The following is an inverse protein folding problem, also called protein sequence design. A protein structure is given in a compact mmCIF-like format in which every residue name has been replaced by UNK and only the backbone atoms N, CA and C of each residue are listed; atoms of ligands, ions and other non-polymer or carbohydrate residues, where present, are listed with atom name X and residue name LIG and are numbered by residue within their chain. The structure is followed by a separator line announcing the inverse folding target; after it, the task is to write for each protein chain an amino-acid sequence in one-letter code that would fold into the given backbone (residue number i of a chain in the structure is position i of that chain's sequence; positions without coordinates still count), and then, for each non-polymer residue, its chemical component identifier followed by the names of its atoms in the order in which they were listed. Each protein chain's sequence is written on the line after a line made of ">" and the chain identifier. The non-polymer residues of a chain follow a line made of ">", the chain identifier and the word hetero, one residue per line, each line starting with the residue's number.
data_IF_467046680917
#
_entry.id   IF_467046680917
#
_cell.length_a   1.000
_cell.length_b   1.000
_cell.length_c   1.000
_cell.angle_alpha   90.00
_cell.angle_beta   90.00
_cell.angle_gamma   90.00
#
_symmetry.space_group_name_H-M   'P 1'
#
loop_
_entity.id
_entity.type
_entity.pdbx_description
1 polymer ?
#
# COMPACT_ATOMS: atom_id res chain seq x y z
N UNK A 1 -51.34 -23.41 20.03
CA UNK A 1 -50.80 -22.42 20.59
C UNK A 1 -50.07 -21.69 19.22
N UNK A 2 -50.38 -20.88 18.99
CA UNK A 2 -49.77 -20.11 17.88
C UNK A 2 -49.74 -18.77 18.36
N UNK A 3 -49.15 -17.82 18.84
CA UNK A 3 -48.77 -16.22 18.96
C UNK A 3 -48.17 -15.56 17.93
N UNK A 4 -48.99 -14.72 17.40
CA UNK A 4 -48.10 -14.10 16.02
C UNK A 4 -47.54 -12.79 16.96
N UNK A 5 -46.18 -12.22 16.62
CA UNK A 5 -45.60 -11.33 17.70
C UNK A 5 -45.84 -10.25 16.51
N UNK A 6 -46.59 -9.28 16.79
CA UNK A 6 -46.44 -7.70 16.20
C UNK A 6 -44.73 -6.76 16.08
N UNK A 7 -44.62 -6.46 14.69
CA UNK A 7 -43.62 -5.62 14.56
C UNK A 7 -43.74 -4.21 15.41
N UNK A 8 -42.81 -3.67 16.21
CA UNK A 8 -42.68 -1.71 16.29
C UNK A 8 -41.92 -1.40 14.72
N UNK A 9 -43.10 -1.18 13.81
CA UNK A 9 -42.48 0.13 12.96
C UNK A 9 -42.84 0.89 13.68
N UNK A 10 -41.92 1.91 13.88
CA UNK A 10 -42.17 3.74 14.04
C UNK A 10 -41.52 3.78 15.69
N UNK A 11 -40.24 3.71 15.83
CA UNK A 11 -39.62 4.02 17.27
C UNK A 11 -38.86 5.24 16.84
N UNK A 12 -39.22 6.51 17.20
CA UNK A 12 -38.50 7.66 16.41
C UNK A 12 -36.98 7.63 17.23
N UNK A 13 -36.61 6.68 18.22
CA UNK A 13 -34.67 6.36 18.16
C UNK A 13 -34.69 5.86 17.31
N UNK A 14 -34.83 4.43 17.14
CA UNK A 14 -34.35 3.71 15.88
C UNK A 14 -34.49 4.37 14.58
N UNK A 15 -35.22 5.23 13.89
CA UNK A 15 -35.68 6.17 12.74
C UNK A 15 -34.31 7.24 13.26
N UNK A 16 -33.82 7.62 14.25
CA UNK A 16 -32.91 8.48 14.36
C UNK A 16 -31.62 8.05 14.28
N UNK A 17 -31.53 6.78 14.80
CA UNK A 17 -29.72 6.22 14.82
C UNK A 17 -29.52 5.61 13.62
N UNK A 18 -30.37 5.14 12.78
CA UNK A 18 -31.08 4.66 10.79
C UNK A 18 -30.61 5.81 10.60
N UNK A 19 -31.04 6.64 10.76
CA UNK A 19 -30.32 8.32 9.92
C UNK A 19 -29.38 8.46 10.01
N UNK A 20 -28.62 8.65 11.61
CA UNK A 20 -27.12 9.12 11.46
C UNK A 20 -26.45 7.97 11.25
N UNK A 21 -26.98 6.93 11.10
CA UNK A 21 -26.20 5.65 10.15
C UNK A 21 -25.86 5.84 8.50
N UNK A 22 -26.99 5.73 7.95
CA UNK A 22 -26.71 6.08 6.67
C UNK A 22 -26.55 7.61 6.33
N UNK A 23 -26.06 8.70 6.90
CA UNK A 23 -25.60 9.59 7.21
C UNK A 23 -24.08 9.76 7.08
N UNK A 24 -23.33 8.74 8.15
CA UNK A 24 -22.19 8.39 8.12
C UNK A 24 -21.33 7.43 7.41
N UNK A 25 -22.47 6.72 6.65
CA UNK A 25 -21.87 5.74 5.40
C UNK A 25 -21.57 6.78 4.62
N UNK A 26 -22.77 7.94 4.32
CA UNK A 26 -22.65 8.49 3.03
C UNK A 26 -21.50 9.43 3.29
N UNK A 27 -20.93 10.18 4.54
CA UNK A 27 -19.97 10.99 4.27
C UNK A 27 -18.93 10.30 4.57
N UNK A 28 -18.66 8.81 4.97
CA UNK A 28 -17.16 8.03 5.25
C UNK A 28 -16.95 7.50 3.56
N UNK A 29 -18.15 7.13 3.06
CA UNK A 29 -17.51 6.15 1.57
C UNK A 29 -18.36 6.95 0.61
N UNK A 30 -18.99 8.44 0.84
CA UNK A 30 -18.97 9.24 -0.75
C UNK A 30 -17.65 9.92 -1.32
N UNK A 31 -16.25 9.72 -0.38
CA UNK A 31 -15.39 10.13 -0.74
C UNK A 31 -14.35 9.48 -1.99
N UNK A 32 -15.39 7.94 -2.19
CA UNK A 32 -14.31 7.20 -3.04
C UNK A 32 -14.40 6.46 -4.47
N UNK A 33 -15.77 7.13 -4.90
CA UNK A 33 -16.22 6.53 -6.32
C UNK A 33 -16.67 8.14 -7.14
N UNK A 34 -16.30 9.13 -6.65
CA UNK A 34 -16.73 10.13 -8.15
C UNK A 34 -15.59 11.23 -8.48
N UNK A 35 -15.74 10.82 -9.77
CA UNK A 35 -14.32 12.23 -10.32
C UNK A 35 -14.77 13.27 -10.35
N UNK A 36 -14.08 14.17 -9.75
CA UNK A 36 -14.47 15.92 -9.37
C UNK A 36 -14.64 16.30 -10.89
N UNK A 37 -16.12 16.97 -10.92
CA UNK A 37 -16.09 17.73 -12.19
C UNK A 37 -16.07 19.19 -11.60
N UNK A 38 -15.28 19.92 -12.24
CA UNK A 38 -14.70 21.15 -11.69
C UNK A 38 -15.93 22.16 -12.62
N UNK A 39 -15.32 23.01 -12.37
CA UNK A 39 -16.30 24.21 -13.05
C UNK A 39 -15.93 24.75 -14.66
N UNK A 40 -17.09 25.14 -15.30
CA UNK A 40 -16.95 26.04 -16.71
C UNK A 40 -16.14 26.68 -16.65
N UNK A 41 -15.12 27.38 -17.83
CA UNK A 41 -15.38 28.88 -18.32
C UNK A 41 -15.83 28.94 -19.57
N UNK A 42 -16.20 30.16 -19.64
CA UNK A 42 -16.95 30.66 -20.58
C UNK A 42 -16.59 30.32 -22.21
N UNK A 43 -17.47 30.17 -23.15
CA UNK A 43 -17.00 29.76 -24.59
C UNK A 43 -16.35 30.82 -25.56
N UNK A 44 -15.56 30.18 -26.55
CA UNK A 44 -15.11 30.11 -27.99
C UNK A 44 -15.30 29.38 -28.87
N UNK A 45 -15.28 29.77 -30.13
CA UNK A 45 -16.17 29.22 -30.69
C UNK A 45 -15.36 28.10 -31.77
N UNK A 46 -16.34 26.78 -32.09
CA UNK A 46 -15.94 25.74 -33.03
C UNK A 46 -14.54 26.16 -34.36
N UNK A 47 -13.90 24.83 -34.33
CA UNK A 47 -13.33 24.46 -35.80
C UNK A 47 -13.50 22.97 -35.73
N UNK A 48 -14.06 22.65 -36.54
CA UNK A 48 -14.72 21.40 -37.28
C UNK A 48 -13.23 20.33 -37.26
N UNK A 49 -13.64 19.01 -36.63
CA UNK A 49 -12.12 18.17 -36.93
C UNK A 49 -12.72 17.47 -37.76
N UNK A 50 -11.49 16.45 -38.19
CA UNK A 50 -12.08 15.09 -38.62
C UNK A 50 -11.57 13.39 -37.58
N UNK A 51 -12.24 12.77 -37.77
CA UNK A 51 -12.19 11.40 -37.43
C UNK A 51 -10.78 10.76 -37.23
N UNK A 52 -10.67 10.05 -36.44
CA UNK A 52 -8.97 9.30 -35.26
C UNK A 52 -8.85 8.91 -36.09
N UNK A 53 -7.40 8.40 -36.27
CA UNK A 53 -6.34 7.35 -36.30
C UNK A 53 -5.83 7.14 -35.14
N UNK A 54 -5.99 5.89 -34.81
CA UNK A 54 -5.26 5.18 -33.58
C UNK A 54 -3.53 5.52 -33.83
N UNK A 55 -2.76 6.10 -32.48
CA UNK A 55 -1.64 6.29 -32.59
C UNK A 55 -0.90 5.39 -31.81
N UNK A 56 -0.20 4.05 -31.67
CA UNK A 56 0.52 3.52 -31.53
C UNK A 56 2.07 4.05 -32.16
N UNK A 57 2.58 4.65 -31.23
CA UNK A 57 4.03 5.25 -31.17
C UNK A 57 4.59 5.42 -29.77
N UNK A 58 5.29 3.81 -29.75
CA UNK A 58 6.36 3.92 -28.58
C UNK A 58 7.55 4.86 -29.60
N UNK A 59 8.04 5.79 -28.49
CA UNK A 59 9.42 6.74 -29.06
C UNK A 59 10.54 5.41 -29.09
N UNK A 60 10.92 4.13 -29.04
CA UNK A 60 12.30 3.37 -29.02
C UNK A 60 12.10 2.81 -30.81
N UNK A 61 10.88 2.84 -31.47
CA UNK A 61 11.08 1.88 -32.62
C UNK A 61 11.31 2.79 -33.41
N UNK A 62 11.40 4.00 -33.68
CA UNK A 62 11.41 5.33 -34.64
C UNK A 62 13.17 5.30 -35.00
N UNK A 63 13.71 5.08 -33.88
CA UNK A 63 15.20 5.25 -33.56
C UNK A 63 16.22 4.10 -34.25
N UNK A 64 15.39 2.96 -33.96
CA UNK A 64 15.84 1.73 -34.56
C UNK A 64 15.79 1.69 -35.84
N UNK A 65 14.58 1.79 -36.53
CA UNK A 65 14.37 1.88 -37.79
C UNK A 65 15.18 2.55 -38.95
N UNK A 66 14.94 4.06 -38.24
CA UNK A 66 16.53 4.94 -38.73
C UNK A 66 17.76 4.99 -38.81
N UNK A 67 18.53 3.53 -37.78
CA UNK A 67 19.58 3.63 -37.69
C UNK A 67 19.90 2.03 -38.63
N UNK A 68 18.83 1.24 -38.70
CA UNK A 68 19.03 0.39 -40.01
C UNK A 68 18.72 0.86 -41.15
N UNK A 69 18.15 2.45 -41.61
CA UNK A 69 18.14 2.46 -42.82
C UNK A 69 19.57 3.30 -43.32
N UNK A 70 20.22 3.98 -42.17
CA UNK A 70 21.34 4.25 -42.71
C UNK A 70 22.51 3.09 -42.82
N UNK A 71 22.63 1.95 -42.11
CA UNK A 71 23.51 1.14 -42.28
C UNK A 71 23.69 0.38 -43.74
N UNK A 72 21.92 0.44 -44.31
CA UNK A 72 21.70 -0.10 -45.31
C UNK A 72 22.25 0.79 -46.72
N UNK A 73 22.27 2.15 -46.20
CA UNK A 73 22.79 2.92 -47.48
C UNK A 73 24.57 3.04 -47.51
N UNK A 74 25.12 2.41 -46.75
CA UNK A 74 26.50 2.60 -47.05
C UNK A 74 26.70 0.99 -47.15
N UNK A 75 27.13 1.38 -49.07
CA UNK A 75 27.49 0.24 -49.68
C UNK A 75 29.48 -0.05 -49.30
N UNK A 76 29.44 -1.22 -49.98
CA UNK A 76 30.38 -2.50 -49.87
C UNK A 76 31.52 -1.78 -49.04
N UNK A 77 32.01 -2.41 -48.19
CA UNK A 77 33.09 -2.10 -47.24
C UNK A 77 34.88 -2.11 -48.11
N UNK A 78 35.28 -0.27 -48.94
CA UNK A 78 36.29 -0.79 -49.57
C UNK A 78 37.67 -1.27 -49.34
N UNK A 79 37.45 -2.85 -48.60
CA UNK A 79 38.81 -3.41 -48.65
C UNK A 79 38.92 -5.02 -49.22
N UNK A 80 38.41 -5.16 -50.34
CA UNK A 80 38.61 -6.38 -50.99
C UNK A 80 39.20 -6.30 -52.37
N UNK A 81 40.32 -5.86 -52.23
CA UNK A 81 41.24 -5.71 -53.44
C UNK A 81 42.60 -6.79 -53.22
N UNK A 82 43.16 -7.69 -52.32
CA UNK A 82 43.97 -8.46 -52.49
C UNK A 82 44.40 -9.00 -52.46
N UNK A 83 43.65 -9.65 -54.16
CA UNK A 83 44.56 -11.22 -54.85
C UNK A 83 44.13 -10.65 -56.14
N UNK A 84 45.62 -10.11 -56.50
CA UNK A 84 46.24 -10.62 -58.27
C UNK A 84 47.85 -10.58 -58.87
N UNK A 85 48.31 -10.81 -57.24
CA UNK A 85 49.86 -10.63 -57.11
C UNK A 85 51.07 -12.27 -57.43
N UNK A 86 50.61 -13.01 -57.45
CA UNK A 86 50.73 -14.14 -58.11
C UNK A 86 51.07 -14.81 -58.84
N UNK A 87 50.16 -14.18 -59.94
CA UNK A 87 50.93 -14.58 -61.78
C UNK A 87 51.92 -13.86 -62.22
N UNK A 88 52.42 -13.16 -61.56
CA UNK A 88 53.72 -12.00 -62.49
C UNK A 88 55.04 -12.73 -62.58
N UNK A 89 55.47 -13.39 -61.38
CA UNK A 89 56.10 -14.46 -61.05
C UNK A 89 57.04 -14.93 -61.78
N UNK A 90 55.69 -15.73 -62.71
CA UNK A 90 56.27 -17.31 -63.53
C UNK A 90 56.56 -16.80 -65.00
N UNK A 91 56.39 -15.23 -65.02
CA UNK A 91 56.51 -14.97 -66.57
C UNK A 91 58.43 -14.89 -66.73
N UNK A 92 59.01 -14.81 -65.57
CA UNK A 92 60.52 -14.28 -65.82
C UNK A 92 61.46 -15.56 -65.70
N UNK A 93 60.99 -16.76 -65.97
CA UNK A 93 61.77 -17.82 -66.58
C UNK A 93 61.90 -18.37 -67.76
N UNK A 94 61.69 -17.66 -68.58
CA UNK A 94 61.72 -18.35 -70.35
C UNK A 94 62.97 -18.59 -70.97
N UNK A 95 63.61 -19.73 -71.34
CA UNK A 95 65.01 -20.00 -71.40
C UNK A 95 65.08 -19.57 -72.70
N UNK A 96 65.97 -19.21 -73.08
CA UNK A 96 66.67 -18.18 -74.77
C UNK A 96 66.54 -19.94 -75.82
N UNK A 97 65.99 -19.72 -76.69
CA UNK A 97 65.52 -20.63 -77.73
C UNK A 97 66.95 -21.03 -78.53
N UNK A 98 67.23 -22.27 -78.72
CA UNK A 98 68.65 -22.94 -79.52
C UNK A 98 68.71 -23.01 -81.21
N UNK A 99 67.08 -22.25 -81.29
CA UNK A 99 66.99 -22.44 -82.99
C UNK A 99 67.82 -21.90 -83.50
N UNK A 100 68.80 -20.78 -83.52
CA UNK A 100 69.94 -19.95 -84.43
C UNK A 100 71.17 -20.97 -84.50
N UNK A 101 71.57 -21.97 -83.35
CA UNK A 101 72.49 -22.54 -83.50
C UNK A 101 72.01 -23.80 -83.85
N UNK A 102 70.95 -24.22 -84.59
CA UNK A 102 70.34 -25.54 -84.58
C UNK A 102 70.28 -25.12 -86.18
N UNK A 103 69.54 -23.95 -86.95
CA UNK A 103 69.60 -23.52 -88.25
C UNK A 103 71.37 -23.48 -88.46
N UNK A 104 72.64 -23.28 -88.07
CA UNK A 104 73.84 -22.78 -88.17
C UNK A 104 74.38 -24.27 -88.42
N UNK A 105 74.29 -25.03 -87.71
CA UNK A 105 74.14 -26.53 -88.24
C UNK A 105 74.27 -27.09 -89.57
N UNK A 106 72.66 -26.57 -89.56
CA UNK A 106 72.49 -27.32 -91.02
C UNK A 106 73.34 -26.90 -92.37
N UNK A 107 73.14 -25.46 -92.63
CA UNK A 107 73.84 -24.49 -93.17
C UNK A 107 75.84 -25.19 -93.27
N UNK A 108 76.40 -24.79 -92.52
CA UNK A 108 77.45 -25.50 -92.20
C UNK A 108 77.65 -27.13 -92.63
N UNK A 109 76.72 -27.92 -92.21
CA UNK A 109 76.75 -29.45 -93.12
C UNK A 109 76.60 -29.14 -94.65
N UNK A 110 75.54 -28.28 -94.95
CA UNK A 110 75.88 -28.27 -96.80
C UNK A 110 76.41 -27.93 -97.03
N UNK A 111 77.30 -26.76 -96.42
CA UNK A 111 78.25 -26.32 -97.05
C UNK A 111 79.86 -27.39 -97.13
N UNK A 112 79.79 -27.99 -96.00
CA UNK A 112 80.92 -29.35 -96.20
C UNK A 112 80.36 -30.00 -97.53
N UNK A 113 79.33 -30.35 -97.39
CA UNK A 113 78.80 -31.39 -98.26
C UNK A 113 79.14 -30.79 -100.17
N UNK A 114 78.98 -29.73 -100.23
CA UNK A 114 78.98 -28.86 -101.51
C UNK A 114 80.76 -29.00 -101.76
N UNK A 115 81.50 -28.55 -100.95
CA UNK A 115 82.87 -28.30 -100.61
C UNK A 115 83.74 -29.90 -101.11
N UNK A 116 82.96 -30.56 -100.46
CA UNK A 116 83.05 -31.92 -100.69
C UNK A 116 83.42 -32.99 -102.21
N UNK A 117 81.66 -32.34 -102.19
CA UNK A 117 81.01 -32.54 -103.66
C UNK A 117 81.89 -31.82 -105.02
N UNK A 118 82.56 -30.67 -104.78
CA UNK A 118 83.44 -29.71 -105.80
C UNK A 118 85.10 -30.57 -105.14
N UNK A 119 85.11 -31.03 -104.74
CA UNK A 119 86.51 -32.01 -104.59
C UNK A 119 86.24 -32.41 -105.30
N UNK A 120 85.34 -34.18 -104.78
CA UNK A 120 85.36 -34.44 -106.06
C UNK A 120 85.06 -34.85 -107.41
N UNK A 121 84.70 -33.50 -107.61
CA UNK A 121 84.05 -33.58 -108.96
C UNK A 121 85.86 -32.79 -109.82
N UNK A 122 86.73 -32.10 -109.32
CA UNK A 122 88.00 -31.30 -109.53
C UNK A 122 89.33 -32.34 -109.60
N UNK A 123 89.03 -33.29 -108.39
CA UNK A 123 90.63 -34.05 -108.35
C UNK A 123 90.39 -35.40 -108.41
N UNK A 124 88.83 -36.25 -108.39
CA UNK A 124 88.58 -37.35 -109.19
C UNK A 124 88.97 -38.54 -108.13
N UNK A 125 89.33 -39.41 -109.15
CA UNK A 125 90.04 -40.60 -108.21
C UNK A 125 90.79 -40.10 -107.66
N UNK A 126 91.99 -39.12 -107.48
CA UNK A 126 93.49 -39.29 -106.83
C UNK A 126 93.16 -38.47 -105.50
N UNK A 127 91.60 -38.08 -105.31
CA UNK A 127 90.88 -37.48 -103.79
C UNK A 127 91.47 -38.66 -102.81
N UNK A 128 91.80 -37.85 -101.77
CA UNK A 128 92.27 -39.22 -100.90
C UNK A 128 94.05 -40.04 -100.89
N UNK A 129 94.35 -40.08 -101.79
CA UNK A 129 95.56 -40.74 -102.18
C UNK A 129 96.57 -40.50 -101.24
N UNK A 130 97.76 -40.79 -101.32
CA UNK A 130 98.97 -40.23 -100.04
C UNK A 130 99.29 -38.89 -100.42
N UNK A 131 99.65 -39.04 -101.70
CA UNK A 131 100.23 -37.77 -102.61
C UNK A 131 99.56 -36.72 -102.29
N UNK A 132 98.18 -36.69 -102.71
CA UNK A 132 96.98 -35.59 -102.08
C UNK A 132 97.34 -34.99 -100.60
N UNK A 133 97.35 -35.56 -99.81
CA UNK A 133 97.57 -35.44 -98.63
C UNK A 133 98.75 -34.35 -98.13
N UNK A 134 99.56 -34.48 -99.11
CA UNK A 134 100.85 -33.47 -99.31
C UNK A 134 100.89 -31.98 -99.72
N UNK A 135 99.54 -32.12 -101.03
CA UNK A 135 99.17 -31.13 -101.95
C UNK A 135 98.76 -29.72 -101.52
N UNK A 136 99.08 -28.31 -101.87
CA UNK A 136 99.02 -27.25 -101.75
C UNK A 136 97.07 -27.25 -101.82
N UNK A 137 96.83 -27.97 -102.78
CA UNK A 137 95.22 -27.97 -103.16
C UNK A 137 94.67 -28.92 -102.12
N UNK A 138 95.18 -30.13 -100.87
CA UNK A 138 94.51 -30.13 -99.70
C UNK A 138 94.34 -29.44 -98.74
N UNK A 139 95.46 -28.61 -98.73
CA UNK A 139 95.50 -27.56 -97.38
C UNK A 139 94.44 -26.21 -97.98
N UNK A 140 94.41 -25.92 -99.48
CA UNK A 140 93.33 -24.93 -99.79
C UNK A 140 92.03 -25.38 -99.56
N UNK A 141 91.90 -27.09 -99.71
CA UNK A 141 90.35 -27.30 -99.55
C UNK A 141 90.00 -27.64 -98.57
N UNK A 142 90.76 -27.52 -97.44
CA UNK A 142 90.45 -27.56 -95.60
C UNK A 142 90.12 -26.14 -95.51
N UNK A 143 91.03 -25.58 -96.14
CA UNK A 143 91.03 -23.57 -95.19
C UNK A 143 90.10 -23.33 -96.00
N UNK A 144 89.15 -24.04 -97.13
CA UNK A 144 87.92 -23.69 -97.66
C UNK A 144 87.06 -24.41 -96.79
N UNK A 145 86.75 -25.12 -96.20
CA UNK A 145 85.95 -25.78 -96.40
C UNK A 145 86.06 -25.28 -94.31
N UNK A 146 86.71 -25.17 -93.79
CA UNK A 146 86.87 -24.85 -92.21
C UNK A 146 86.30 -23.19 -92.06
N UNK A 147 87.02 -22.43 -92.56
CA UNK A 147 86.96 -20.85 -92.50
C UNK A 147 85.42 -20.58 -92.24
N UNK A 148 84.57 -20.58 -93.75
CA UNK A 148 83.24 -20.33 -93.79
C UNK A 148 82.47 -21.05 -92.28
N UNK A 149 82.78 -22.63 -91.98
CA UNK A 149 81.87 -22.85 -91.04
C UNK A 149 82.25 -22.66 -89.82
N UNK A 150 83.37 -21.89 -89.42
CA UNK A 150 83.58 -21.11 -88.21
C UNK A 150 83.08 -19.80 -88.19
N UNK A 151 82.88 -19.27 -89.75
CA UNK A 151 81.76 -17.87 -89.71
C UNK A 151 80.62 -17.70 -89.34
N UNK A 152 80.08 -19.23 -90.00
CA UNK A 152 78.60 -19.71 -89.98
C UNK A 152 78.02 -19.58 -88.35
N UNK A 153 78.75 -20.24 -87.14
CA UNK A 153 78.68 -20.26 -85.90
C UNK A 153 79.06 -18.83 -85.15
N UNK A 154 79.83 -18.22 -85.78
CA UNK A 154 79.94 -16.99 -84.59
C UNK A 154 78.76 -15.79 -85.11
N UNK A 155 78.61 -16.28 -86.33
CA UNK A 155 77.28 -15.42 -86.81
C UNK A 155 76.18 -15.98 -85.39
N UNK A 156 75.99 -17.26 -85.90
CA UNK A 156 74.72 -17.89 -84.88
C UNK A 156 74.97 -17.12 -83.54
N UNK A 157 76.14 -17.30 -83.01
CA UNK A 157 76.47 -17.14 -81.80
C UNK A 157 76.18 -15.78 -81.62
N UNK A 158 76.31 -15.10 -82.28
CA UNK A 158 75.94 -13.15 -81.96
C UNK A 158 74.60 -13.10 -82.59
N UNK A 159 73.92 -13.87 -82.83
CA UNK A 159 72.56 -13.93 -83.00
C UNK A 159 71.93 -14.46 -81.79
N UNK A 160 72.52 -15.59 -81.35
CA UNK A 160 71.33 -16.52 -79.43
C UNK A 160 72.32 -14.78 -78.49
N UNK A 161 73.34 -14.36 -78.96
CA UNK A 161 73.43 -13.19 -77.77
C UNK A 161 72.78 -12.01 -78.17
N UNK A 162 72.01 -11.50 -79.04
CA UNK A 162 71.34 -10.36 -79.35
C UNK A 162 69.83 -10.46 -78.98
N UNK A 163 69.86 -12.29 -79.33
CA UNK A 163 68.19 -12.54 -78.80
C UNK A 163 67.99 -12.30 -77.27
N UNK A 164 69.25 -13.04 -76.47
CA UNK A 164 69.23 -12.89 -75.10
C UNK A 164 69.54 -11.52 -74.67
N UNK A 165 70.12 -10.97 -75.05
CA UNK A 165 70.15 -9.52 -74.74
C UNK A 165 68.95 -8.26 -74.97
N UNK A 166 68.04 -8.62 -76.28
CA UNK A 166 66.51 -8.08 -76.50
C UNK A 166 65.54 -8.47 -75.41
N UNK A 167 65.68 -10.18 -74.78
CA UNK A 167 64.99 -10.29 -73.96
C UNK A 167 65.33 -9.72 -72.56
N UNK A 168 66.59 -9.70 -72.20
CA UNK A 168 67.06 -9.02 -71.39
C UNK A 168 66.78 -7.77 -70.96
N UNK A 169 66.46 -7.14 -72.41
CA UNK A 169 66.35 -5.15 -72.10
C UNK A 169 64.83 -5.18 -72.34
N UNK A 170 63.93 -6.34 -72.53
CA UNK A 170 62.58 -6.21 -72.08
C UNK A 170 62.45 -6.30 -70.92
N UNK A 171 62.79 -7.27 -69.87
CA UNK A 171 62.76 -7.95 -68.50
C UNK A 171 63.14 -6.25 -68.05
N UNK A 172 64.62 -5.37 -68.68
CA UNK A 172 64.72 -4.32 -68.14
C UNK A 172 64.07 -3.44 -68.22
N UNK A 173 63.56 -3.00 -69.55
CA UNK A 173 62.51 -1.85 -69.73
C UNK A 173 60.59 -2.08 -69.20
N UNK A 174 60.10 -3.15 -68.89
CA UNK A 174 59.16 -3.82 -67.75
C UNK A 174 59.56 -3.29 -66.56
N UNK A 175 60.95 -3.74 -66.22
CA UNK A 175 61.30 -3.30 -64.36
C UNK A 175 61.67 -1.85 -64.58
N UNK A 176 62.12 -0.88 -65.28
CA UNK A 176 62.33 0.21 -65.29
C UNK A 176 61.00 1.20 -65.83
N UNK A 177 59.83 0.48 -66.40
CA UNK A 177 58.60 1.21 -66.04
C UNK A 177 57.70 1.04 -65.24
N UNK A 178 57.86 -0.16 -63.88
CA UNK A 178 57.84 -0.60 -63.16
C UNK A 178 58.44 0.69 -61.66
N UNK A 179 59.61 1.17 -62.08
CA UNK A 179 60.17 1.58 -60.95
C UNK A 179 60.30 3.33 -61.68
N UNK A 180 60.09 3.51 -62.80
CA UNK A 180 59.11 4.89 -63.24
C UNK A 180 57.83 5.23 -62.60
N UNK A 181 56.80 4.16 -62.27
CA UNK A 181 55.65 4.45 -61.55
C UNK A 181 56.16 3.71 -60.25
N UNK A 182 56.59 4.60 -59.45
CA UNK A 182 55.97 4.63 -58.04
C UNK A 182 56.44 6.20 -57.41
N UNK A 183 55.84 7.57 -58.09
CA UNK A 183 55.90 8.88 -57.30
C UNK A 183 54.02 9.57 -58.21
N UNK A 184 53.21 8.80 -58.74
CA UNK A 184 51.99 9.50 -59.28
C UNK A 184 51.18 8.63 -58.15
N UNK A 185 51.45 7.41 -57.43
CA UNK A 185 50.40 6.26 -57.48
C UNK A 185 51.34 6.84 -55.40
N UNK A 186 52.39 7.02 -55.29
CA UNK A 186 52.76 7.06 -54.10
C UNK A 186 52.22 8.65 -53.37
N UNK A 187 52.16 9.53 -54.41
CA UNK A 187 51.76 11.03 -53.99
C UNK A 187 50.07 11.01 -54.09
N UNK A 188 49.43 10.18 -55.40
CA UNK A 188 47.84 10.10 -55.29
C UNK A 188 47.58 8.93 -54.06
N UNK A 189 48.29 8.32 -53.41
CA UNK A 189 48.21 7.46 -52.00
C UNK A 189 48.50 8.52 -50.56
N UNK A 190 49.57 9.10 -50.95
CA UNK A 190 49.91 9.96 -49.78
C UNK A 190 48.96 11.19 -49.59
N UNK A 191 48.42 11.65 -51.36
CA UNK A 191 47.20 12.87 -51.12
C UNK A 191 46.06 12.44 -50.51
N UNK A 192 45.82 11.16 -50.64
CA UNK A 192 44.44 10.80 -50.82
C UNK A 192 44.37 10.38 -48.92
N UNK A 193 45.31 10.21 -48.21
CA UNK A 193 45.67 9.42 -47.16
C UNK A 193 45.73 10.74 -46.20
N UNK A 194 46.37 12.06 -46.32
CA UNK A 194 46.50 13.31 -46.26
C UNK A 194 45.05 14.18 -46.03
N UNK A 195 44.47 14.07 -47.37
CA UNK A 195 42.88 14.41 -47.44
C UNK A 195 41.92 13.72 -46.55
N UNK A 196 42.50 12.20 -46.17
CA UNK A 196 41.54 11.68 -45.37
C UNK A 196 41.81 12.02 -43.85
N UNK A 197 42.81 11.98 -43.69
CA UNK A 197 43.40 12.31 -41.92
C UNK A 197 42.93 13.90 -42.33
N UNK A 198 43.22 14.77 -43.06
CA UNK A 198 42.82 15.96 -42.83
C UNK A 198 41.27 16.32 -42.89
N UNK A 199 40.15 15.32 -43.46
CA UNK A 199 39.05 15.12 -43.10
C UNK A 199 38.99 14.49 -42.21
N UNK A 200 39.48 13.38 -41.57
CA UNK A 200 39.22 12.89 -39.93
C UNK A 200 39.34 14.06 -38.94
N UNK A 201 40.51 14.52 -39.48
CA UNK A 201 40.73 15.69 -38.23
C UNK A 201 40.12 17.11 -37.95
N UNK A 202 39.18 17.01 -38.76
CA UNK A 202 38.37 18.49 -39.12
C UNK A 202 37.21 17.64 -38.51
N UNK A 203 36.61 16.58 -38.90
CA UNK A 203 35.46 15.98 -38.21
C UNK A 203 35.71 15.47 -37.03
N UNK A 204 36.58 15.52 -36.03
CA UNK A 204 37.14 15.21 -34.80
C UNK A 204 37.09 16.87 -34.29
N UNK A 205 38.24 17.91 -35.09
CA UNK A 205 37.40 18.66 -34.30
C UNK A 205 36.19 19.32 -34.47
N UNK A 206 35.81 19.46 -35.15
CA UNK A 206 33.96 19.50 -35.23
C UNK A 206 33.28 18.54 -34.03
N UNK A 207 33.32 17.72 -34.37
CA UNK A 207 33.21 16.35 -33.02
C UNK A 207 33.46 16.55 -31.40
N UNK A 208 35.04 17.04 -31.51
CA UNK A 208 35.65 17.75 -30.41
C UNK A 208 34.81 18.85 -29.65
N UNK A 209 34.49 20.02 -30.77
CA UNK A 209 33.31 21.10 -30.49
C UNK A 209 32.45 21.33 -30.36
N UNK A 210 31.62 20.48 -31.26
CA UNK A 210 30.59 19.93 -30.35
C UNK A 210 29.79 19.21 -29.25
N UNK A 211 31.34 18.41 -28.88
CA UNK A 211 31.43 17.57 -27.71
C UNK A 211 31.63 18.77 -26.47
N UNK A 212 32.49 19.77 -26.96
CA UNK A 212 32.27 21.05 -25.54
C UNK A 212 31.50 21.89 -25.53
N UNK A 213 30.75 22.49 -26.76
CA UNK A 213 29.46 22.97 -27.03
C UNK A 213 28.31 21.99 -25.85
N UNK A 214 28.01 21.16 -26.26
CA UNK A 214 27.33 20.17 -25.47
C UNK A 214 27.68 19.77 -23.71
N UNK A 215 28.84 19.57 -23.94
CA UNK A 215 29.49 19.79 -22.00
C UNK A 215 29.01 20.87 -21.94
N UNK A 216 29.22 22.24 -22.13
CA UNK A 216 28.99 23.56 -21.64
C UNK A 216 27.38 23.98 -21.80
N UNK A 217 26.56 22.99 -22.37
CA UNK A 217 24.95 23.43 -22.27
C UNK A 217 24.59 22.61 -20.78
N UNK A 218 25.32 21.12 -20.94
CA UNK A 218 25.04 20.49 -19.46
C UNK A 218 25.98 20.87 -18.56
N UNK A 219 26.92 21.58 -18.52
CA UNK A 219 27.20 22.62 -17.03
C UNK A 219 26.11 23.12 -17.03
N UNK A 220 25.91 24.37 -17.39
CA UNK A 220 24.88 25.44 -17.66
C UNK A 220 23.37 24.87 -16.87
N UNK A 221 23.03 23.26 -17.13
CA UNK A 221 21.77 23.17 -16.92
C UNK A 221 22.35 22.38 -15.48
N UNK A 222 22.79 21.53 -15.44
CA UNK A 222 23.34 21.19 -14.07
C UNK A 222 23.51 22.70 -12.98
N UNK A 223 23.87 23.75 -13.22
CA UNK A 223 24.37 25.00 -12.23
C UNK A 223 23.19 25.16 -11.86
N UNK A 224 21.92 25.83 -12.88
CA UNK A 224 20.54 26.03 -13.54
C UNK A 224 19.71 24.44 -12.51
N UNK A 225 20.05 23.67 -12.36
CA UNK A 225 19.28 22.73 -11.52
C UNK A 225 19.68 22.74 -10.27
N UNK A 226 20.95 22.86 -10.23
CA UNK A 226 21.64 22.67 -8.41
C UNK A 226 21.19 24.31 -7.91
N UNK A 227 20.81 25.43 -8.53
CA UNK A 227 20.44 26.58 -7.98
C UNK A 227 18.92 26.65 -7.96
N UNK A 228 17.97 25.70 -8.71
CA UNK A 228 16.38 25.64 -8.41
C UNK A 228 16.51 24.58 -7.17
N UNK A 229 17.27 23.82 -7.25
CA UNK A 229 17.30 22.63 -6.52
C UNK A 229 17.51 23.24 -4.71
N UNK A 230 18.97 23.64 -4.90
CA UNK A 230 19.44 24.62 -3.05
C UNK A 230 18.00 25.71 -3.16
N UNK A 231 17.25 26.46 -4.18
CA UNK A 231 15.87 27.41 -4.01
C UNK A 231 14.96 26.20 -2.79
N UNK A 232 14.59 25.20 -3.78
CA UNK A 232 13.57 24.84 -2.94
C UNK A 232 14.01 24.13 -1.47
N UNK A 233 15.22 23.34 -1.50
CA UNK A 233 16.06 23.23 0.25
C UNK A 233 15.72 24.25 1.26
N UNK A 234 16.38 25.29 0.29
CA UNK A 234 16.19 26.65 1.09
C UNK A 234 14.71 27.19 1.80
N UNK A 235 13.05 26.75 0.99
CA UNK A 235 12.72 27.45 0.92
C UNK A 235 11.68 26.14 1.33
N UNK A 236 12.00 24.89 1.90
CA UNK A 236 11.22 24.11 2.16
C UNK A 236 12.17 24.03 3.91
N UNK A 237 13.37 24.35 4.16
CA UNK A 237 13.94 24.64 5.15
C UNK A 237 13.31 25.67 6.49
N UNK A 238 12.66 26.72 5.25
CA UNK A 238 12.03 28.02 5.77
C UNK A 238 10.70 27.44 6.54
N UNK A 239 9.83 26.66 5.68
CA UNK A 239 8.72 26.34 5.70
C UNK A 239 8.68 25.46 7.16
N UNK A 240 9.84 24.19 6.90
CA UNK A 240 9.91 23.78 8.35
C UNK A 240 10.01 24.13 9.24
N UNK A 241 10.92 25.08 9.54
CA UNK A 241 10.75 25.87 10.93
C UNK A 241 9.84 27.06 11.10
N UNK A 242 9.44 27.39 9.67
CA UNK A 242 8.01 27.46 10.60
C UNK A 242 6.77 26.79 10.87
N UNK A 243 6.98 25.52 10.14
CA UNK A 243 5.90 24.78 10.84
C UNK A 243 6.24 24.26 12.27
N UNK A 244 7.28 23.92 12.55
CA UNK A 244 8.00 24.07 13.96
C UNK A 244 7.59 24.70 15.11
N UNK A 245 7.79 25.80 14.95
CA UNK A 245 7.55 27.12 15.82
C UNK A 245 5.92 27.28 16.06
N UNK A 246 5.37 26.83 15.11
CA UNK A 246 3.17 27.08 14.91
C UNK A 246 3.05 25.39 16.41
N UNK A 247 3.72 24.55 15.99
CA UNK A 247 3.88 23.76 16.66
C UNK A 247 4.42 23.65 18.03
N UNK A 248 5.56 24.32 17.91
CA UNK A 248 5.71 24.68 19.56
C UNK A 248 4.76 25.85 20.19
N UNK A 249 4.11 26.85 19.34
CA UNK A 249 3.45 27.42 20.28
C UNK A 249 1.96 26.84 20.30
N UNK A 250 1.59 25.97 19.32
CA UNK A 250 0.41 25.62 19.68
C UNK A 250 0.55 24.29 21.18
N UNK A 251 1.43 23.39 21.28
CA UNK A 251 1.55 23.06 22.08
C UNK A 251 1.91 24.12 23.63
N UNK A 252 2.48 24.94 23.74
CA UNK A 252 2.47 25.53 24.73
C UNK A 252 0.84 26.52 25.08
N UNK A 253 0.30 26.42 23.80
CA UNK A 253 -1.28 26.81 24.27
C UNK A 253 -1.70 25.84 24.95
N UNK A 254 -1.73 24.45 24.58
CA UNK A 254 -2.44 23.02 24.81
C UNK A 254 -1.99 23.05 26.70
N UNK A 255 -0.38 23.24 26.61
CA UNK A 255 -0.43 23.37 28.23
C UNK A 255 -0.80 24.68 29.33
N UNK A 256 -0.76 25.65 28.57
CA UNK A 256 -1.22 26.52 29.29
C UNK A 256 -3.19 26.38 29.50
N UNK A 257 -3.59 25.96 28.26
CA UNK A 257 -5.36 25.67 28.01
C UNK A 257 -5.61 24.49 29.53
N UNK A 258 -4.47 23.45 29.47
CA UNK A 258 -4.65 22.37 30.31
C UNK A 258 -4.32 22.79 31.90
N UNK A 259 -3.60 23.77 32.16
CA UNK A 259 -3.26 24.54 33.33
C UNK A 259 -4.33 24.93 34.01
N UNK A 260 -4.52 26.25 33.02
CA UNK A 260 -6.38 26.80 33.25
C UNK A 260 -7.74 25.55 33.59
N UNK A 261 -7.88 24.50 33.17
CA UNK A 261 -8.72 23.68 32.90
C UNK A 261 -8.12 22.66 34.38
N UNK A 262 -6.69 22.65 34.73
CA UNK A 262 -6.41 22.26 36.18
C UNK A 262 -7.05 22.68 36.96
N UNK A 263 -7.12 24.05 37.17
CA UNK A 263 -7.03 25.32 38.09
C UNK A 263 -8.50 25.70 38.32
N UNK A 264 -9.43 25.47 37.07
CA UNK A 264 -11.03 25.33 37.26
C UNK A 264 -11.29 24.19 37.38
N UNK A 265 -10.73 23.58 37.76
CA UNK A 265 -11.62 22.00 38.12
C UNK A 265 -10.63 22.14 39.40
N UNK A 266 -10.07 22.43 39.95
CA UNK A 266 -9.39 22.12 41.38
C UNK A 266 -9.92 23.68 42.45
N UNK A 267 -10.54 24.75 41.78
CA UNK A 267 -11.51 25.53 42.16
C UNK A 267 -12.49 25.13 42.28
N UNK A 268 -13.36 24.23 41.57
CA UNK A 268 -14.65 23.84 41.56
C UNK A 268 -14.85 23.02 42.18
N UNK A 269 -13.67 22.02 42.32
CA UNK A 269 -13.75 21.00 43.36
C UNK A 269 -14.08 21.65 44.90
N UNK A 270 -12.91 22.76 45.09
CA UNK A 270 -12.30 23.45 46.40
C UNK A 270 -14.25 23.83 46.61
N UNK A 271 -14.99 24.02 45.69
CA UNK A 271 -16.19 25.09 46.13
C UNK A 271 -17.17 24.38 46.08
N UNK A 272 -17.21 23.05 45.34
CA UNK A 272 -18.35 21.67 45.92
C UNK A 272 -17.86 21.35 46.97
N UNK A 273 -16.80 21.13 47.95
CA UNK A 273 -16.70 20.29 49.09
C UNK A 273 -17.26 21.37 50.04
N UNK A 274 -16.72 22.82 50.18
CA UNK A 274 -16.85 24.30 50.65
C UNK A 274 -18.71 24.16 51.11
N UNK A 275 -19.56 23.96 49.78
CA UNK A 275 -20.91 23.40 49.59
C UNK A 275 -21.47 22.29 50.43
N UNK A 276 -21.20 21.62 49.61
CA UNK A 276 -21.05 19.88 50.37
C UNK A 276 -21.26 20.34 51.87
N UNK A 277 -20.03 20.61 52.61
CA UNK A 277 -20.16 20.84 54.38
C UNK A 277 -21.15 21.46 54.45
N UNK A 278 -21.38 22.68 54.26
CA UNK A 278 -22.70 24.06 54.64
C UNK A 278 -23.43 23.21 54.25
N UNK A 279 -23.66 22.33 53.14
CA UNK A 279 -25.29 21.63 52.86
C UNK A 279 -25.58 20.35 54.25
N UNK A 280 -24.15 19.93 54.70
CA UNK A 280 -24.45 18.96 55.26
C UNK A 280 -24.78 19.45 56.91
N UNK A 281 -24.26 20.76 57.36
CA UNK A 281 -24.30 21.44 58.70
C UNK A 281 -26.00 21.97 58.69
N UNK A 282 -26.48 22.17 57.60
CA UNK A 282 -27.56 22.62 57.49
C UNK A 282 -28.89 21.36 57.44
N UNK A 283 -28.41 20.43 56.88
CA UNK A 283 -29.29 19.58 57.28
C UNK A 283 -29.13 18.73 58.46
N UNK A 284 -28.03 18.51 59.21
CA UNK A 284 -28.11 18.30 60.80
C UNK A 284 -28.56 19.26 61.25
N UNK A 285 -28.39 20.65 61.30
CA UNK A 285 -29.25 21.54 61.81
C UNK A 285 -30.51 21.41 62.06
N UNK A 286 -31.34 21.24 60.72
CA UNK A 286 -32.95 20.99 60.38
C UNK A 286 -33.29 19.83 60.79
N UNK A 287 -32.73 18.52 61.29
CA UNK A 287 -32.79 17.43 62.05
C UNK A 287 -32.66 17.48 63.31
N UNK A 288 -32.05 18.51 63.77
CA UNK A 288 -31.79 18.74 65.35
C UNK A 288 -32.96 19.25 65.64
N UNK A 289 -33.69 20.42 65.06
CA UNK A 289 -34.45 21.10 65.39
C UNK A 289 -35.80 20.61 65.33
N UNK A 290 -36.13 19.71 63.91
CA UNK A 290 -37.20 18.87 63.55
C UNK A 290 -37.29 17.78 64.98
N UNK A 291 -36.00 17.37 65.45
CA UNK A 291 -36.15 16.33 66.15
C UNK A 291 -36.46 16.24 67.48
N UNK A 292 -36.23 17.67 68.13
CA UNK A 292 -36.88 18.44 69.30
C UNK A 292 -38.08 19.30 69.03
N UNK A 293 -38.79 20.23 68.09
CA UNK A 293 -39.98 20.11 67.65
C UNK A 293 -40.90 18.94 68.13
N UNK A 294 -40.64 17.46 67.44
CA UNK A 294 -41.32 16.74 67.86
C UNK A 294 -41.56 16.16 68.88
N UNK A 295 -39.80 15.39 69.79
CA UNK A 295 -39.99 16.02 70.85
C UNK A 295 -41.19 16.25 71.97
N UNK A 296 -40.93 17.53 71.24
CA UNK A 296 -41.62 18.29 72.28
C UNK A 296 -43.16 18.22 72.17
N UNK A 297 -44.02 17.78 70.73
CA UNK A 297 -44.77 17.73 70.17
C UNK A 297 -45.23 16.39 71.06
N UNK A 298 -44.71 15.27 71.48
CA UNK A 298 -45.04 14.11 71.51
C UNK A 298 -45.14 14.12 73.05
N UNK A 299 -44.09 15.03 73.92
CA UNK A 299 -44.29 15.07 75.46
C UNK A 299 -45.84 15.77 75.77
N UNK A 300 -46.38 17.05 74.89
CA UNK A 300 -47.34 18.03 74.88
C UNK A 300 -48.28 16.87 74.53
N UNK A 301 -48.31 16.30 73.62
CA UNK A 301 -49.90 15.12 73.58
C UNK A 301 -49.58 14.26 74.65
N UNK A 302 -48.89 13.21 74.75
CA UNK A 302 -48.60 12.53 75.89
C UNK A 302 -49.24 13.09 77.30
N UNK A 303 -48.73 14.22 77.94
CA UNK A 303 -49.20 15.08 78.90
C UNK A 303 -51.27 15.05 78.96
N UNK A 304 -51.51 15.99 77.64
CA UNK A 304 -52.69 15.85 77.13
C UNK A 304 -53.24 14.49 77.63
N UNK A 305 -53.24 13.51 76.64
CA UNK A 305 -53.23 12.19 76.66
C UNK A 305 -53.63 11.47 78.41
N UNK A 306 -53.00 12.07 79.23
CA UNK A 306 -52.69 11.23 80.12
C UNK A 306 -53.51 12.12 81.75
N UNK A 307 -53.95 13.53 80.76
CA UNK A 307 -55.01 14.33 82.08
C UNK A 307 -56.31 14.18 81.27
N UNK A 308 -56.76 13.68 80.08
CA UNK A 308 -57.86 13.20 79.73
C UNK A 308 -58.34 11.92 80.14
N UNK A 309 -57.13 11.10 80.38
CA UNK A 309 -57.41 9.27 80.66
C UNK A 309 -57.40 9.43 81.91
N UNK A 310 -56.75 10.22 82.92
CA UNK A 310 -57.15 10.74 84.32
C UNK A 310 -58.59 11.20 84.91
N UNK A 311 -59.17 12.30 83.70
CA UNK A 311 -60.59 12.80 83.89
C UNK A 311 -61.73 11.99 83.69
N UNK A 312 -61.37 10.95 82.10
CA UNK A 312 -62.11 9.81 82.55
C UNK A 312 -62.67 8.52 83.11
N UNK A 313 -60.80 8.41 83.73
CA UNK A 313 -61.17 7.56 84.92
C UNK A 313 -62.20 7.92 86.41
N UNK A 314 -61.84 9.07 86.73
CA UNK A 314 -61.89 9.61 87.90
C UNK A 314 -63.71 9.79 87.59
N UNK A 315 -64.11 10.13 86.25
CA UNK A 315 -65.43 10.35 86.38
C UNK A 315 -66.27 8.94 86.01
N UNK A 316 -65.16 7.78 85.49
CA UNK A 316 -65.87 6.16 85.15
C UNK A 316 -65.91 5.69 87.10
N UNK A 317 -65.14 6.03 87.59
CA UNK A 317 -65.21 5.71 89.20
C UNK A 317 -66.35 6.05 89.89
N UNK A 318 -66.74 7.77 89.50
CA UNK A 318 -67.89 8.21 90.12
C UNK A 318 -68.73 7.70 90.12
N UNK A 319 -69.06 7.06 88.42
CA UNK A 319 -69.79 6.40 88.04
C UNK A 319 -70.50 4.77 88.50
N UNK A 320 -69.57 4.49 88.95
CA UNK A 320 -69.22 3.21 89.40
C UNK A 320 -69.95 3.35 91.17
N UNK A 321 -69.38 4.50 91.75
CA UNK A 321 -69.99 4.18 93.17
C UNK A 321 -71.31 5.02 93.27
N UNK A 322 -71.89 5.73 92.28
CA UNK A 322 -72.96 5.99 92.30
C UNK A 322 -74.42 5.03 92.41
N UNK A 323 -73.64 4.20 91.16
CA UNK A 323 -74.52 2.91 90.90
C UNK A 323 -74.35 2.15 91.78
N UNK A 324 -73.36 1.41 92.39
CA UNK A 324 -73.34 0.86 93.46
C UNK A 324 -73.84 1.33 94.88
N UNK A 325 -73.85 2.47 94.97
CA UNK A 325 -75.31 3.08 96.12
C UNK A 325 -76.76 3.37 95.56
N UNK A 326 -76.46 3.41 94.71
CA UNK A 326 -78.08 2.83 94.19
C UNK A 326 -78.91 1.52 94.14
N UNK A 327 -77.68 0.74 93.78
CA UNK A 327 -77.98 -0.61 93.96
C UNK A 327 -78.23 -0.94 95.00
N UNK A 328 -77.23 -0.78 96.18
CA UNK A 328 -77.37 -1.03 97.56
C UNK A 328 -78.92 -0.52 98.68
N UNK A 329 -79.19 1.06 98.00
CA UNK A 329 -80.68 1.34 98.40
C UNK A 329 -81.45 0.49 97.85
N UNK A 330 -81.87 0.03 96.51
CA UNK A 330 -82.40 -0.51 95.94
C UNK A 330 -82.81 -2.55 96.80
N UNK A 331 -81.54 -2.72 97.21
CA UNK A 331 -81.63 -3.87 97.86
C UNK A 331 -81.99 -3.80 98.90
N UNK A 332 -81.90 -2.68 100.06
CA UNK A 332 -82.42 -2.53 101.12
C UNK A 332 -83.71 -2.15 101.30
N UNK A 333 -84.46 -1.36 100.41
CA UNK A 333 -86.04 -1.20 100.09
C UNK A 333 -86.55 -2.71 99.77
N UNK A 334 -85.54 -3.30 98.91
CA UNK A 334 -86.61 -4.65 98.50
C UNK A 334 -86.55 -5.80 99.86
N UNK A 335 -85.36 -5.44 100.51
CA UNK A 335 -85.41 -6.54 101.88
C UNK A 335 -86.25 -5.77 102.79
N UNK A 336 -86.55 -4.62 103.13
CA UNK A 336 -87.65 -4.15 103.94
C UNK A 336 -88.92 -4.65 103.37
N UNK A 337 -89.03 -4.22 102.25
CA UNK A 337 -90.87 -4.75 101.30
C UNK A 337 -90.79 -6.49 102.04
N UNK A 338 -89.54 -7.35 101.88
CA UNK A 338 -89.53 -8.54 101.63
C UNK A 338 -89.86 -9.24 103.45
N UNK A 339 -89.39 -8.31 104.30
CA UNK A 339 -89.85 -8.27 105.81
C UNK A 339 -91.11 -7.68 106.20
N UNK A 340 -91.73 -6.65 105.50
CA UNK A 340 -92.96 -6.60 106.22
C UNK A 340 -94.20 -7.69 105.14
N UNK A 341 -93.77 -7.80 104.40
CA UNK A 341 -94.59 -9.32 103.10
C UNK A 341 -94.44 -10.43 104.35
N UNK A 342 -93.48 -10.88 104.94
CA UNK A 342 -93.19 -11.85 105.80
C UNK A 342 -93.68 -11.71 107.03
N UNK A 343 -93.85 -10.11 107.70
CA UNK A 343 -94.51 -10.14 109.06
C UNK A 343 -96.11 -9.96 109.00
N UNK A 344 -96.54 -9.64 107.67
CA UNK A 344 -98.16 -9.79 107.06
C UNK A 344 -98.61 -11.21 106.72
N UNK A 345 -97.63 -12.19 106.67
CA UNK A 345 -97.86 -13.36 105.97
C UNK A 345 -97.92 -14.45 107.48
N UNK A 346 -96.78 -13.89 108.36
CA UNK A 346 -96.76 -14.16 109.66
C UNK A 346 -97.75 -14.24 110.64
N UNK A 347 -98.42 -12.91 110.49
CA UNK A 347 -99.59 -12.25 111.47
C UNK A 347 -100.86 -13.27 110.83
N UNK A 348 -101.44 -13.20 109.67
CA UNK A 348 -102.24 -14.08 108.95
C UNK A 348 -102.07 -15.16 109.58
N UNK A 349 -101.10 -15.80 109.53
CA UNK A 349 -101.11 -17.46 109.92
C UNK A 349 -101.40 -17.51 111.35
N UNK A 350 -100.60 -16.71 112.09
CA UNK A 350 -100.80 -16.45 113.78
C UNK A 350 -102.29 -16.22 113.42
N UNK A 351 -103.10 -15.50 113.82
CA UNK A 351 -104.76 -15.43 113.60
C UNK A 351 -105.31 -16.59 113.34
N UNK A 352 -104.62 -17.25 111.44
CA UNK A 352 -105.48 -18.24 111.15
C UNK A 352 -105.11 -19.41 112.10
N UNK A 353 -104.36 -19.19 113.31
CA UNK A 353 -103.93 -20.44 113.92
C UNK A 353 -104.96 -20.07 115.65
N UNK A 354 -105.05 -18.98 115.88
CA UNK A 354 -105.75 -18.54 116.90
C UNK A 354 -107.80 -19.13 117.12
N UNK A 355 -107.64 -18.35 115.42
CA UNK A 355 -109.26 -19.07 114.86
C UNK A 355 -109.79 -20.46 115.13
N UNK A 356 -108.85 -21.44 114.59
CA UNK A 356 -108.49 -22.45 114.58
C UNK A 356 -108.67 -23.62 116.41
N UNK A 357 -107.53 -22.65 116.93
CA UNK A 357 -107.81 -22.99 118.63
C UNK A 357 -108.65 -22.65 119.16
N UNK A 358 -109.82 -21.27 118.48
CA UNK A 358 -110.94 -21.06 119.39
C UNK A 358 -111.88 -22.25 119.05
N UNK A 359 -112.33 -22.20 117.69
CA UNK A 359 -112.65 -23.56 116.84
C UNK A 359 -112.75 -24.65 117.76
N UNK A 360 -111.07 -25.16 117.92
CA UNK A 360 -111.55 -26.24 118.67
C UNK A 360 -111.51 -25.86 120.25
N UNK A 361 -111.80 -25.12 121.03
CA UNK A 361 -111.81 -24.62 122.01
C UNK A 361 -113.10 -25.17 122.08
N UNK A 362 -114.30 -23.88 121.51
CA UNK A 362 -115.81 -24.48 121.62
C UNK A 362 -116.47 -25.56 120.84
N UNK A 363 -115.35 -26.63 120.21
CA UNK A 363 -116.01 -28.12 119.86
C UNK A 363 -115.80 -28.41 121.24
N UNK A 364 -114.68 -28.41 122.32
CA UNK A 364 -114.17 -29.22 123.25
C UNK A 364 -115.44 -28.79 124.46
N UNK A 365 -115.74 -27.85 125.08
CA UNK A 365 -116.62 -27.44 125.62
C UNK A 365 -117.71 -27.83 125.37
N UNK A 366 -118.24 -27.83 124.07
CA UNK A 366 -119.62 -28.11 123.51
C UNK A 366 -119.95 -29.49 123.84
N UNK A 367 -118.84 -30.38 123.26
CA UNK A 367 -118.63 -32.03 123.96
C UNK A 367 -118.86 -32.03 125.60
N UNK A 368 -117.88 -31.11 126.57
CA UNK A 368 -118.09 -31.15 127.97
C UNK A 368 -119.48 -31.09 128.52
N UNK A 369 -120.20 -29.90 127.54
CA UNK A 369 -121.56 -29.99 128.10
C UNK A 369 -122.59 -30.64 128.24
N UNK A 370 -122.47 -31.36 126.62
CA UNK A 370 -122.71 -32.97 126.30
C UNK A 370 -122.94 -34.07 126.91
N UNK A 371 -120.92 -34.04 127.72
CA UNK A 371 -120.84 -34.77 128.47
C UNK A 371 -121.51 -34.65 130.10
N UNK A 372 -121.13 -33.27 130.59
CA UNK A 372 -121.98 -33.36 131.91
C UNK A 372 -123.49 -33.32 131.77
N UNK A 373 -124.54 -32.70 130.56
CA UNK A 373 -125.71 -33.05 130.79
C UNK A 373 -126.01 -34.85 130.75
N UNK A 374 -125.19 -35.53 129.91
CA UNK A 374 -125.27 -36.66 130.17
C UNK A 374 -124.88 -37.68 131.37
N UNK A 375 -124.39 -36.71 132.22
CA UNK A 375 -123.44 -37.22 133.55
C UNK A 375 -124.62 -36.90 134.56
N UNK A 376 -125.58 -35.27 134.15
CA UNK A 376 -126.64 -34.92 135.17
C UNK A 376 -127.85 -36.04 135.15
N UNK A 377 -128.21 -36.33 133.43
CA UNK A 377 -129.46 -37.05 133.40
C UNK A 377 -129.04 -38.13 134.23
N UNK A 378 -127.95 -38.91 134.52
CA UNK A 378 -127.41 -40.35 134.80
C UNK A 378 -127.58 -40.26 136.59
N UNK A 379 -127.60 -39.00 137.18
CA UNK A 379 -127.57 -38.53 138.79
C UNK A 379 -129.17 -38.42 139.10
N UNK A 380 -129.52 -37.72 138.19
CA UNK A 380 -131.06 -37.43 138.37
C UNK A 380 -132.16 -38.79 138.37
N UNK A 381 -131.36 -40.07 138.04
CA UNK A 381 -131.74 -41.62 137.41
C UNK A 381 -131.43 -41.88 138.88
N UNK A 382 -130.70 -41.86 139.90
CA UNK A 382 -129.40 -42.58 141.20
C UNK A 382 -130.75 -41.70 142.47
#
# INVERSE_FOLDING_TARGET
>A
MAKKSSTPQNDPATLAFSAVEDALKDSVFAGLDQPAAAPEPPPQPERSGPRPVTRDTSPRSERQRTADKFAAQTGSVANDDRFQSSRILYGLQSKSSGAPTMVAGFVALGWVVAIALVALIRNGAELGSPPFWGSNDFIGLVTLAVVPVVGIFAIAALIRRAQDLRNAAAAVTQAAIRLAEPETTASEKVASVGQAVRREVNALGDGLERALSRAGELEVMIHNEVTALERTYSDNESRMRALIQELASQREAVITNTERVREAITESHTGLVFDLDMISQRIAGTIVESGGNLTTALETAGNSLNAAFGERTESFVSLIDQRTSHLLVALDDSASRLNITLEDRASTISGAFENRTHELSSVIDGRLESLTEALDSRTVTL
#
